data_IF_096120707586
#
_entry.id   IF_096120707586
#
_cell.length_a   1.000
_cell.length_b   1.000
_cell.length_c   1.000
_cell.angle_alpha   90.00
_cell.angle_beta   90.00
_cell.angle_gamma   90.00
#
_symmetry.space_group_name_H-M   'P 1'
#
loop_
_entity.id
_entity.type
_entity.pdbx_description
1 polymer ?
#
# COMPACT_ATOMS: atom_id res chain seq x y z
N UNK A 1 -2.98 -11.27 -16.14
CA UNK A 1 -1.90 -12.53 -16.55
C UNK A 1 -0.79 -13.02 -15.98
N UNK A 2 -0.83 -13.55 -15.05
CA UNK A 2 -0.29 -14.12 -14.31
C UNK A 2 -1.01 -15.34 -13.78
N UNK A 3 -1.03 -16.67 -14.44
CA UNK A 3 -1.71 -18.31 -14.33
C UNK A 3 -0.09 -18.86 -13.89
N UNK A 4 0.75 -18.37 -12.32
CA UNK A 4 1.91 -18.58 -12.28
C UNK A 4 1.88 -19.42 -10.97
N UNK A 5 1.17 -19.49 -10.53
CA UNK A 5 1.16 -20.42 -9.02
C UNK A 5 1.14 -21.54 -8.93
N UNK A 6 0.40 -22.01 -9.87
CA UNK A 6 0.13 -23.38 -9.83
C UNK A 6 1.24 -24.14 -10.31
N UNK A 7 1.75 -23.93 -11.25
CA UNK A 7 3.37 -24.65 -11.95
C UNK A 7 4.44 -25.15 -10.79
N UNK A 8 4.19 -24.24 -9.86
CA UNK A 8 5.27 -24.66 -8.49
C UNK A 8 4.89 -25.90 -7.69
N UNK A 9 3.59 -26.12 -7.48
CA UNK A 9 2.95 -27.29 -6.79
C UNK A 9 3.13 -28.38 -7.55
N UNK A 10 2.99 -28.47 -9.09
CA UNK A 10 3.28 -29.38 -10.02
C UNK A 10 4.59 -30.15 -9.65
N UNK A 11 5.22 -29.21 -9.26
CA UNK A 11 7.12 -29.71 -9.35
C UNK A 11 7.29 -30.09 -8.36
N UNK A 12 6.31 -29.85 -7.07
CA UNK A 12 6.39 -30.85 -5.83
C UNK A 12 5.81 -31.68 -5.91
N UNK A 13 4.45 -31.94 -6.61
CA UNK A 13 3.98 -33.46 -6.75
C UNK A 13 4.68 -34.10 -7.32
N UNK A 14 5.61 -33.56 -8.61
CA UNK A 14 6.40 -34.59 -9.65
C UNK A 14 7.80 -35.31 -8.91
N UNK A 15 7.72 -34.79 -7.84
CA UNK A 15 9.02 -35.58 -7.26
C UNK A 15 8.68 -36.50 -6.35
N UNK A 16 7.15 -36.99 -5.99
CA UNK A 16 6.95 -38.37 -5.58
C UNK A 16 6.89 -39.38 -6.62
N UNK A 17 7.44 -40.24 -6.70
CA UNK A 17 8.09 -41.62 -6.93
C UNK A 17 6.60 -42.55 -6.87
N UNK A 18 5.48 -42.33 -7.77
CA UNK A 18 3.88 -42.82 -7.58
C UNK A 18 2.87 -42.40 -8.45
N UNK A 19 3.00 -41.59 -8.68
CA UNK A 19 1.78 -40.34 -9.33
C UNK A 19 1.82 -40.50 -11.27
N UNK A 20 0.97 -41.80 -11.69
CA UNK A 20 0.74 -41.63 -13.31
C UNK A 20 0.46 -40.17 -13.67
N UNK A 21 1.03 -39.26 -15.48
CA UNK A 21 0.51 -38.32 -15.74
C UNK A 21 -0.93 -38.25 -16.14
N UNK A 22 -1.75 -39.53 -15.91
CA UNK A 22 -2.63 -39.23 -16.07
C UNK A 22 -3.80 -39.01 -14.91
N UNK A 23 -3.35 -38.76 -13.54
CA UNK A 23 -3.55 -38.74 -12.30
C UNK A 23 -3.50 -36.99 -11.89
N UNK A 24 -2.40 -36.81 -12.99
CA UNK A 24 -2.27 -35.36 -13.38
C UNK A 24 -3.70 -33.87 -13.67
N UNK A 25 -4.14 -34.56 -14.80
CA UNK A 25 -5.40 -34.09 -14.97
C UNK A 25 -6.67 -33.79 -14.55
N UNK A 26 -7.07 -34.91 -13.43
CA UNK A 26 -7.83 -34.84 -12.19
C UNK A 26 -7.38 -34.40 -11.30
N UNK A 27 -6.66 -32.99 -11.16
CA UNK A 27 -6.99 -32.09 -9.64
C UNK A 27 -8.72 -31.61 -9.94
N UNK A 28 -9.69 -32.61 -9.34
CA UNK A 28 -10.94 -31.37 -9.13
C UNK A 28 -10.59 -30.50 -7.99
N UNK A 29 -11.22 -29.42 -7.82
CA UNK A 29 -11.06 -28.66 -6.79
C UNK A 29 -11.14 -29.42 -5.63
N UNK A 30 -10.51 -30.14 -4.71
CA UNK A 30 -10.18 -31.31 -3.65
C UNK A 30 -9.85 -29.93 -2.55
N UNK A 31 -10.15 -30.23 -1.55
CA UNK A 31 -9.58 -29.98 -0.63
C UNK A 31 -8.19 -30.63 -0.22
N UNK A 32 -6.78 -29.98 0.29
CA UNK A 32 -5.87 -30.71 0.80
C UNK A 32 -5.95 -31.60 1.73
N UNK A 33 -7.06 -31.85 2.48
CA UNK A 33 -7.82 -32.88 2.96
C UNK A 33 -8.52 -34.15 2.45
N UNK A 34 -8.82 -33.52 1.17
CA UNK A 34 -9.33 -35.12 0.25
C UNK A 34 -8.13 -35.29 -0.46
N UNK A 35 -7.53 -34.84 -0.93
CA UNK A 35 -5.67 -34.95 -1.57
C UNK A 35 -5.48 -36.35 -0.25
N UNK A 36 -5.18 -35.79 0.73
CA UNK A 36 -4.49 -36.36 1.91
C UNK A 36 -5.26 -37.99 2.03
N UNK A 37 -6.52 -37.39 2.11
CA UNK A 37 -7.32 -38.84 2.49
C UNK A 37 -7.63 -39.53 1.50
N UNK A 38 -7.36 -39.30 -0.34
CA UNK A 38 -6.81 -39.96 -1.56
C UNK A 38 -5.44 -40.65 -1.17
N UNK A 39 -4.00 -40.16 -0.67
CA UNK A 39 -3.52 -40.87 -0.47
C UNK A 39 -2.99 -41.78 0.32
N UNK A 40 -4.06 -41.39 1.89
CA UNK A 40 -4.35 -42.35 2.98
C UNK A 40 -4.84 -43.84 2.19
N UNK A 41 -5.99 -43.78 1.62
CA UNK A 41 -6.53 -44.93 0.96
C UNK A 41 -5.66 -45.89 -0.13
N UNK A 42 -5.08 -45.03 -1.25
CA UNK A 42 -3.85 -45.68 -2.31
C UNK A 42 -2.99 -46.43 -1.48
N UNK A 43 -2.49 -45.93 0.02
CA UNK A 43 -1.47 -46.36 0.34
C UNK A 43 -1.82 -47.46 1.29
N UNK A 44 -2.95 -47.44 2.08
CA UNK A 44 -3.86 -48.54 2.06
C UNK A 44 -4.06 -49.31 1.42
N UNK A 45 -4.51 -49.70 0.44
CA UNK A 45 -4.53 -50.30 -0.68
C UNK A 45 -3.23 -51.06 -1.06
N UNK A 46 -2.34 -50.09 -1.21
CA UNK A 46 -1.28 -50.65 -1.80
C UNK A 46 -0.31 -51.39 -0.77
N UNK A 47 -0.16 -51.45 0.37
CA UNK A 47 0.42 -52.26 1.33
C UNK A 47 -0.70 -53.30 1.77
N UNK A 48 -1.87 -53.42 2.10
CA UNK A 48 -3.07 -54.71 1.25
C UNK A 48 -2.71 -55.73 0.49
N UNK A 49 -2.45 -55.04 -0.82
CA UNK A 49 -1.71 -56.37 -1.57
C UNK A 49 -0.58 -56.67 -1.85
N UNK A 50 0.21 -55.68 -0.40
CA UNK A 50 1.74 -56.36 -0.61
C UNK A 50 1.70 -57.36 0.71
N UNK A 51 0.68 -57.09 1.70
CA UNK A 51 0.76 -58.05 2.34
C UNK A 51 0.14 -59.07 2.25
N UNK A 52 -0.74 -59.45 1.15
CA UNK A 52 -1.52 -60.60 0.82
C UNK A 52 -0.50 -61.65 0.06
N UNK A 53 0.59 -60.36 -0.89
CA UNK A 53 1.74 -60.77 -1.59
C UNK A 53 2.29 -62.02 -0.71
N UNK A 54 2.72 -61.03 0.47
CA UNK A 54 3.43 -61.68 1.34
C UNK A 54 3.34 -63.34 2.02
N UNK A 55 1.89 -62.97 2.62
CA UNK A 55 1.42 -64.18 3.19
C UNK A 55 1.45 -65.21 2.08
N UNK A 56 0.30 -64.69 0.67
CA UNK A 56 -0.20 -66.31 -0.31
C UNK A 56 1.60 -66.84 -0.89
N UNK A 57 3.11 -66.03 -0.76
CA UNK A 57 4.16 -66.56 -1.42
C UNK A 57 5.15 -67.09 0.01
N UNK A 58 4.65 -66.66 1.00
CA UNK A 58 5.65 -67.76 2.67
C UNK A 58 5.23 -69.29 2.41
N UNK A 59 4.08 -69.62 1.95
CA UNK A 59 3.99 -71.55 1.88
C UNK A 59 4.02 -71.65 3.51
N UNK A 60 5.24 -72.75 3.79
CA UNK A 60 5.43 -73.35 4.93
C UNK A 60 6.47 -72.65 5.59
N UNK A 61 7.11 -71.69 5.18
CA UNK A 61 8.57 -71.19 5.76
C UNK A 61 7.96 -70.52 6.81
N UNK A 62 8.70 -70.47 8.08
CA UNK A 62 8.62 -69.77 9.45
C UNK A 62 8.95 -68.72 9.34
N UNK A 63 7.90 -67.79 9.43
CA UNK A 63 8.12 -65.98 9.93
C UNK A 63 9.96 -66.18 10.56
N UNK A 64 10.50 -65.07 10.14
CA UNK A 64 12.09 -65.07 11.00
C UNK A 64 12.14 -63.94 11.65
N UNK A 65 11.12 -63.12 12.44
CA UNK A 65 10.95 -62.42 12.89
C UNK A 65 9.71 -62.29 13.83
N UNK A 66 9.77 -63.17 15.17
CA UNK A 66 8.84 -63.27 16.01
C UNK A 66 8.43 -62.40 16.71
N UNK A 67 7.08 -62.06 17.52
CA UNK A 67 6.85 -61.57 19.06
C UNK A 67 7.94 -62.07 20.09
N UNK A 68 8.59 -61.44 20.67
CA UNK A 68 9.48 -62.23 21.60
C UNK A 68 10.86 -62.29 21.51
N UNK A 69 11.32 -62.06 19.76
CA UNK A 69 12.60 -62.08 19.60
C UNK A 69 13.53 -61.10 20.40
N UNK A 70 14.81 -61.44 20.93
CA UNK A 70 15.10 -60.35 21.56
C UNK A 70 16.33 -59.54 20.82
N UNK A 71 15.87 -59.70 19.30
CA UNK A 71 16.41 -58.90 18.43
C UNK A 71 15.33 -58.28 17.21
N UNK A 72 13.99 -58.46 17.95
CA UNK A 72 12.88 -57.36 17.76
C UNK A 72 12.15 -56.26 18.45
N UNK A 73 12.07 -55.26 18.06
CA UNK A 73 11.40 -54.42 18.87
C UNK A 73 10.13 -54.52 18.32
N UNK A 74 9.14 -53.35 19.17
CA UNK A 74 7.87 -53.40 18.66
C UNK A 74 7.11 -53.16 17.46
N UNK A 75 7.78 -52.06 16.50
CA UNK A 75 8.27 -51.69 15.81
C UNK A 75 9.22 -52.41 14.28
N UNK A 76 9.94 -53.20 14.97
CA UNK A 76 10.31 -54.49 13.82
C UNK A 76 9.75 -55.95 13.73
N UNK A 77 8.82 -56.54 14.07
CA UNK A 77 8.39 -57.54 14.64
C UNK A 77 7.35 -57.72 13.55
N UNK A 78 7.35 -58.85 12.55
CA UNK A 78 6.22 -59.37 11.76
C UNK A 78 4.87 -59.79 12.21
N UNK A 79 3.57 -59.70 12.60
CA UNK A 79 2.57 -60.29 13.11
C UNK A 79 2.29 -61.90 12.20
N UNK A 80 1.61 -62.41 12.85
CA UNK A 80 1.64 -64.08 12.65
C UNK A 80 0.57 -64.57 11.82
N UNK A 81 -0.46 -63.41 11.69
CA UNK A 81 -1.47 -63.23 10.74
C UNK A 81 -1.69 -62.16 10.07
N UNK A 82 -2.17 -62.25 8.53
CA UNK A 82 -2.50 -61.01 7.94
C UNK A 82 -3.32 -59.95 8.47
N UNK A 83 -4.65 -60.66 9.29
CA UNK A 83 -4.98 -59.28 9.82
C UNK A 83 -3.89 -58.42 10.68
N UNK A 84 -3.67 -59.38 11.49
CA UNK A 84 -2.45 -58.30 12.65
C UNK A 84 -1.73 -57.83 12.20
N UNK A 85 -1.22 -58.24 11.01
CA UNK A 85 -0.79 -57.37 9.76
C UNK A 85 -1.26 -55.54 9.49
N UNK A 86 -2.38 -56.35 9.22
CA UNK A 86 -3.18 -55.16 8.04
C UNK A 86 -3.81 -53.63 9.16
N UNK A 87 -3.62 -54.57 10.60
CA UNK A 87 -3.85 -54.09 11.68
C UNK A 87 -3.17 -52.89 12.18
N UNK A 88 -2.08 -53.56 12.37
CA UNK A 88 -0.82 -52.79 12.43
C UNK A 88 -0.85 -51.49 11.23
N UNK A 89 -0.58 -51.74 9.98
CA UNK A 89 -0.22 -51.02 8.84
C UNK A 89 -1.54 -49.68 8.86
N UNK A 90 -2.36 -50.21 9.52
CA UNK A 90 -3.67 -48.93 9.57
C UNK A 90 -3.24 -48.14 10.60
N UNK A 91 -2.70 -48.58 11.97
CA UNK A 91 -2.37 -48.09 12.85
C UNK A 91 -1.41 -46.88 12.64
N UNK A 92 -0.01 -47.90 11.70
CA UNK A 92 1.12 -46.55 10.77
C UNK A 92 0.56 -45.91 9.69
N UNK A 93 -0.81 -46.09 9.22
CA UNK A 93 -1.01 -45.06 8.29
C UNK A 93 -1.67 -44.00 8.72
N UNK A 94 -2.88 -44.37 9.83
CA UNK A 94 -3.40 -43.22 10.96
C UNK A 94 -2.84 -42.33 11.19
N UNK A 95 -1.61 -43.16 12.14
CA UNK A 95 -0.27 -41.95 13.17
C UNK A 95 0.19 -41.22 11.87
N UNK A 96 0.43 -41.40 10.43
CA UNK A 96 1.16 -40.75 9.79
C UNK A 96 -0.11 -39.53 8.99
N UNK A 97 -1.30 -39.90 9.08
CA UNK A 97 -2.42 -39.18 8.51
C UNK A 97 -2.63 -38.12 9.93
N UNK A 98 -2.65 -38.11 10.87
CA UNK A 98 -2.90 -37.55 11.83
C UNK A 98 -1.77 -36.85 12.24
N UNK A 99 -0.43 -37.39 11.83
CA UNK A 99 0.83 -36.06 11.82
C UNK A 99 0.76 -35.16 10.36
N UNK A 100 0.24 -35.42 9.23
CA UNK A 100 0.29 -34.78 8.17
C UNK A 100 -1.05 -33.59 8.53
N UNK A 101 -1.87 -33.84 8.99
CA UNK A 101 -2.71 -32.80 9.19
C UNK A 101 -2.86 -31.99 10.38
N UNK A 102 -2.13 -33.02 11.43
CA UNK A 102 -1.59 -31.45 12.57
C UNK A 102 -0.33 -30.75 11.36
N UNK A 103 0.40 -31.22 10.93
CA UNK A 103 1.81 -30.23 9.98
C UNK A 103 0.74 -29.49 9.15
N UNK A 104 -0.55 -29.89 8.36
CA UNK A 104 -1.12 -28.75 7.87
C UNK A 104 -1.55 -27.77 8.86
N UNK A 105 -2.26 -27.94 9.82
CA UNK A 105 -2.66 -26.63 10.81
C UNK A 105 -2.04 -25.97 11.14
N UNK A 106 -0.60 -26.39 11.60
CA UNK A 106 0.66 -25.35 11.56
C UNK A 106 0.76 -24.91 10.46
N UNK A 107 0.87 -24.93 9.36
CA UNK A 107 1.15 -24.52 8.32
C UNK A 107 0.15 -23.21 8.23
N UNK A 108 -1.38 -23.55 8.16
CA UNK A 108 -2.49 -22.49 8.12
C UNK A 108 -2.11 -21.84 8.88
N UNK A 109 -2.17 -21.81 10.24
CA UNK A 109 -1.89 -20.89 11.38
C UNK A 109 -0.38 -19.77 10.65
N UNK A 110 0.70 -20.82 10.57
CA UNK A 110 1.64 -19.83 10.53
C UNK A 110 0.93 -18.88 8.82
N UNK A 111 0.54 -19.03 8.25
CA UNK A 111 -0.50 -18.44 6.98
C UNK A 111 -0.67 -17.15 7.60
N UNK A 112 -1.74 -17.80 8.39
CA UNK A 112 -3.02 -16.57 9.00
C UNK A 112 -1.92 -15.84 9.85
N UNK A 113 -1.54 -15.71 10.89
CA UNK A 113 -0.39 -14.78 11.17
C UNK A 113 0.69 -13.97 10.25
N UNK A 114 1.17 -14.27 8.96
CA UNK A 114 1.65 -13.61 8.31
C UNK A 114 0.52 -12.82 7.45
N UNK A 115 -1.04 -13.06 7.20
CA UNK A 115 -1.94 -12.49 6.54
C UNK A 115 -2.20 -11.36 7.91
N UNK A 116 -2.38 -11.93 8.71
CA UNK A 116 -2.68 -10.70 9.83
C UNK A 116 -1.43 -9.51 9.76
N UNK A 117 -0.13 -10.01 9.82
CA UNK A 117 0.52 -8.99 9.98
C UNK A 117 0.96 -8.09 8.70
N UNK A 118 0.36 -8.38 7.68
CA UNK A 118 0.45 -7.90 6.03
C UNK A 118 -0.89 -6.81 6.48
N UNK A 119 -2.67 -7.32 6.92
CA UNK A 119 -3.04 -6.60 7.37
C UNK A 119 -3.05 -5.20 7.84
N UNK A 120 -2.12 -5.40 9.22
CA UNK A 120 -1.93 -4.15 10.15
C UNK A 120 -0.97 -3.30 9.61
N UNK A 121 0.14 -4.11 8.56
CA UNK A 121 0.73 -2.77 7.88
C UNK A 121 0.19 -1.67 6.82
N UNK A 122 -1.18 -2.33 5.58
CA UNK A 122 -1.10 -2.22 4.90
C UNK A 122 -1.99 -0.80 5.09
N UNK A 123 -2.08 -0.45 6.05
CA UNK A 123 -2.96 1.00 6.34
C UNK A 123 -1.74 2.22 6.44
N UNK A 124 -0.43 1.76 6.68
CA UNK A 124 0.68 2.36 6.70
C UNK A 124 1.40 2.79 5.48
N UNK A 125 1.00 1.77 4.53
CA UNK A 125 1.55 1.84 2.90
C UNK A 125 1.11 3.17 2.43
N UNK A 126 -0.42 3.29 2.77
CA UNK A 126 -1.50 4.37 2.12
C UNK A 126 -0.90 5.85 2.27
N UNK A 127 -0.34 5.30 3.81
CA UNK A 127 -0.12 7.19 4.63
C UNK A 127 1.39 6.97 4.24
N UNK A 128 1.70 6.40 3.61
CA UNK A 128 3.46 6.78 3.25
C UNK A 128 3.04 6.85 1.73
N UNK A 129 2.81 6.50 1.16
CA UNK A 129 2.63 6.47 -0.73
C UNK A 129 1.80 8.19 -0.67
N UNK A 130 0.89 8.71 0.04
CA UNK A 130 0.32 9.91 -0.37
C UNK A 130 1.08 10.73 0.59
N UNK A 131 1.65 10.61 1.46
CA UNK A 131 3.09 11.60 2.12
C UNK A 131 4.12 12.09 1.15
N UNK A 132 4.33 10.17 0.23
CA UNK A 132 5.86 11.03 -0.31
C UNK A 132 5.20 11.85 -1.99
N UNK A 133 3.95 11.61 -2.30
CA UNK A 133 3.58 12.27 -3.32
C UNK A 133 3.75 13.41 -2.98
N UNK A 134 2.98 14.07 -1.90
CA UNK A 134 2.63 15.09 -1.66
C UNK A 134 4.25 15.82 -1.64
N UNK A 135 5.43 15.33 -0.72
CA UNK A 135 6.40 15.98 -1.01
C UNK A 135 6.80 16.10 -1.71
N UNK A 136 6.98 15.58 -2.98
CA UNK A 136 7.27 15.05 -4.03
C UNK A 136 6.93 16.56 -4.90
N UNK A 137 5.89 17.04 -4.93
CA UNK A 137 4.72 17.60 -5.59
C UNK A 137 5.67 18.95 -4.75
N UNK A 138 5.28 19.44 -3.54
CA UNK A 138 5.74 20.54 -3.04
C UNK A 138 7.61 20.79 -3.10
N UNK A 139 7.79 19.89 -3.21
CA UNK A 139 9.29 19.71 -3.37
C UNK A 139 9.96 20.88 -4.83
N UNK A 140 9.14 19.95 -5.86
CA UNK A 140 8.92 20.92 -7.62
C UNK A 140 8.30 22.06 -7.55
N UNK A 141 7.11 22.64 -6.72
CA UNK A 141 6.47 23.48 -6.86
C UNK A 141 7.53 24.87 -5.63
N UNK A 142 8.15 24.86 -5.40
CA UNK A 142 9.09 25.28 -4.25
C UNK A 142 10.46 25.54 -5.23
N UNK A 143 11.00 24.64 -6.03
CA UNK A 143 11.76 24.70 -6.75
C UNK A 143 11.71 25.72 -7.85
N UNK A 144 10.56 25.49 -8.54
CA UNK A 144 9.61 26.27 -9.77
C UNK A 144 9.84 27.66 -9.36
N UNK A 145 8.91 27.61 -8.49
CA UNK A 145 8.70 29.40 -7.02
C UNK A 145 10.18 30.08 -7.22
N UNK A 146 11.01 29.24 -6.76
CA UNK A 146 12.28 29.58 -6.46
C UNK A 146 12.74 30.25 -7.59
N UNK A 147 13.03 29.81 -8.72
CA UNK A 147 13.36 29.90 -10.11
C UNK A 147 12.83 31.46 -10.64
N UNK A 148 11.96 31.44 -10.07
CA UNK A 148 11.07 32.68 -10.40
C UNK A 148 10.83 33.90 -9.96
N UNK A 149 10.87 33.45 -8.59
CA UNK A 149 11.64 34.72 -7.83
C UNK A 149 13.33 35.25 -7.64
N UNK A 150 13.73 33.84 -7.94
CA UNK A 150 15.45 34.73 -8.65
C UNK A 150 15.28 35.53 -9.36
N UNK A 151 14.73 34.97 -10.43
CA UNK A 151 14.88 35.95 -11.56
C UNK A 151 13.90 37.62 -11.24
N UNK A 152 12.77 37.30 -10.43
CA UNK A 152 11.92 38.79 -10.39
C UNK A 152 13.29 39.68 -9.48
N UNK A 153 13.86 39.10 -8.59
CA UNK A 153 14.52 39.90 -7.80
C UNK A 153 15.89 40.32 -8.82
N UNK A 154 16.63 39.70 -9.54
CA UNK A 154 17.46 40.21 -10.59
C UNK A 154 17.01 41.68 -11.61
N UNK A 155 15.77 41.10 -12.16
CA UNK A 155 15.25 42.33 -12.60
C UNK A 155 14.63 43.32 -11.78
N UNK A 156 14.31 43.34 -10.81
CA UNK A 156 13.99 44.37 -9.51
C UNK A 156 15.23 45.53 -9.14
N UNK A 157 16.01 44.41 -9.00
CA UNK A 157 17.24 44.95 -9.01
C UNK A 157 18.06 46.00 -10.11
N UNK A 158 17.84 45.46 -11.56
CA UNK A 158 18.30 47.01 -12.37
C UNK A 158 16.99 47.78 -12.44
N UNK A 159 15.94 47.83 -11.74
CA UNK A 159 14.35 48.77 -11.98
C UNK A 159 14.96 50.01 -10.42
N UNK A 160 15.65 49.52 -9.21
CA UNK A 160 16.18 50.33 -8.46
C UNK A 160 17.34 50.73 -8.95
N UNK A 161 18.70 50.28 -9.41
CA UNK A 161 19.35 50.74 -10.18
C UNK A 161 19.31 52.32 -10.92
N UNK A 162 18.81 52.11 -12.02
CA UNK A 162 17.66 53.16 -12.98
C UNK A 162 16.88 54.12 -12.21
N UNK A 163 16.15 53.65 -10.88
CA UNK A 163 15.31 55.08 -10.25
C UNK A 163 16.65 55.47 -9.57
N UNK A 164 17.07 55.32 -9.34
CA UNK A 164 18.44 55.97 -8.29
C UNK A 164 19.35 56.44 -9.11
N UNK A 165 19.42 56.11 -10.64
CA UNK A 165 19.93 56.76 -11.02
C UNK A 165 18.97 58.08 -11.95
N UNK A 166 18.20 58.06 -11.87
CA UNK A 166 17.22 58.91 -12.61
C UNK A 166 16.96 59.80 -10.92
N UNK A 167 16.65 59.19 -10.02
CA UNK A 167 16.39 60.58 -8.91
C UNK A 167 17.90 61.18 -8.52
N UNK A 168 19.31 60.84 -8.62
CA UNK A 168 19.74 61.27 -8.96
C UNK A 168 20.32 62.40 -9.97
N UNK A 169 19.12 62.32 -11.07
CA UNK A 169 19.25 63.66 -12.24
C UNK A 169 18.63 64.68 -11.78
N UNK A 170 17.25 64.40 -10.72
CA UNK A 170 16.38 65.45 -9.90
C UNK A 170 17.56 66.42 -9.12
N UNK A 171 17.42 67.13 -9.89
CA UNK A 171 18.54 68.89 -9.23
C UNK A 171 17.49 69.95 -9.21
N UNK A 172 17.98 70.38 -8.45
CA UNK A 172 17.04 71.80 -8.03
C UNK A 172 16.86 73.02 -9.14
N UNK A 173 17.81 72.96 -10.26
CA UNK A 173 18.22 73.71 -11.38
C UNK A 173 17.21 73.20 -11.79
N UNK A 174 16.60 71.95 -12.11
CA UNK A 174 15.20 71.61 -12.78
C UNK A 174 14.15 72.40 -12.72
N UNK A 175 13.96 73.57 -11.52
CA UNK A 175 12.67 74.09 -11.01
C UNK A 175 12.91 75.25 -12.17
N UNK A 176 13.90 75.43 -12.89
CA UNK A 176 13.94 77.17 -13.66
C UNK A 176 12.94 76.52 -15.40
N UNK A 177 12.47 77.48 -16.03
CA UNK A 177 11.52 77.26 -17.22
C UNK A 177 12.39 77.03 -18.52
N UNK A 178 13.43 77.45 -18.43
CA UNK A 178 14.90 76.73 -19.35
C UNK A 178 15.22 75.02 -19.12
N UNK A 179 14.73 74.60 -18.18
CA UNK A 179 15.40 73.17 -17.85
C UNK A 179 13.98 72.56 -18.29
N UNK A 180 12.78 72.90 -18.28
CA UNK A 180 11.69 72.15 -18.83
C UNK A 180 12.04 71.24 -20.06
N UNK A 181 12.60 70.97 -20.81
CA UNK A 181 13.05 69.80 -21.63
C UNK A 181 13.25 68.76 -20.85
N UNK A 182 14.51 69.35 -20.25
CA UNK A 182 15.22 68.04 -19.54
C UNK A 182 14.42 67.17 -18.30
N UNK A 183 13.48 68.28 -17.65
CA UNK A 183 12.34 67.48 -16.74
C UNK A 183 11.89 66.84 -17.39
N UNK A 184 11.15 67.30 -18.68
CA UNK A 184 10.17 65.99 -18.64
C UNK A 184 10.51 64.96 -19.74
N UNK A 185 11.86 65.17 -19.82
CA UNK A 185 12.79 63.51 -20.20
C UNK A 185 12.73 62.74 -19.45
N UNK A 186 12.84 63.32 -18.35
CA UNK A 186 13.41 63.03 -16.82
C UNK A 186 11.94 61.81 -16.89
N UNK A 187 10.80 62.66 -16.54
CA UNK A 187 9.43 62.07 -16.28
C UNK A 187 9.07 61.22 -17.21
N UNK A 188 9.50 61.40 -18.59
CA UNK A 188 9.15 59.99 -19.39
C UNK A 188 10.21 58.75 -19.18
N UNK A 189 11.55 58.79 -18.90
CA UNK A 189 11.99 57.83 -18.63
C UNK A 189 12.12 57.35 -17.40
N UNK A 190 11.02 57.95 -16.60
CA UNK A 190 10.75 57.15 -15.14
C UNK A 190 9.23 56.72 -15.33
N UNK A 191 8.25 57.46 -16.19
CA UNK A 191 7.01 56.77 -16.88
C UNK A 191 7.58 55.26 -17.21
N UNK A 192 8.44 55.23 -18.23
CA UNK A 192 8.56 53.86 -18.77
C UNK A 192 9.50 53.05 -18.06
N UNK A 193 10.20 53.16 -17.24
CA UNK A 193 10.63 52.40 -16.32
C UNK A 193 9.23 52.12 -15.44
N UNK A 194 8.57 52.59 -14.66
CA UNK A 194 7.55 52.40 -13.58
C UNK A 194 6.33 51.53 -14.90
N UNK A 195 6.03 51.54 -15.71
CA UNK A 195 5.24 50.72 -16.79
C UNK A 195 6.07 49.39 -16.99
N UNK A 196 7.33 49.53 -17.06
CA UNK A 196 8.16 48.04 -16.95
C UNK A 196 7.90 47.27 -15.91
N UNK A 197 8.16 48.27 -14.59
CA UNK A 197 8.37 47.71 -13.18
C UNK A 197 6.89 47.54 -12.98
N UNK A 198 6.07 47.53 -13.62
CA UNK A 198 4.37 46.92 -13.20
C UNK A 198 4.30 45.68 -13.99
N UNK A 199 4.38 45.98 -15.46
CA UNK A 199 4.41 44.70 -16.12
C UNK A 199 4.75 43.56 -15.84
N UNK A 200 6.54 43.79 -15.36
CA UNK A 200 6.93 42.92 -14.68
C UNK A 200 6.17 42.14 -13.37
N UNK A 201 5.90 42.58 -12.59
CA UNK A 201 5.18 42.53 -11.64
C UNK A 201 4.21 41.58 -12.08
N UNK A 202 3.10 42.02 -12.80
CA UNK A 202 1.79 41.39 -13.42
C UNK A 202 2.19 40.29 -14.24
N UNK A 203 3.27 39.69 -14.62
CA UNK A 203 3.67 38.48 -15.46
C UNK A 203 4.36 38.01 -14.69
N UNK A 204 5.06 38.29 -13.29
CA UNK A 204 5.95 37.20 -12.32
C UNK A 204 4.35 36.59 -11.54
N UNK A 205 3.43 37.16 -11.03
CA UNK A 205 2.50 37.10 -10.38
C UNK A 205 1.18 36.09 -11.45
N UNK A 206 1.57 36.45 -12.94
CA UNK A 206 0.55 35.44 -13.47
C UNK A 206 1.77 34.09 -13.88
N UNK A 207 2.69 34.03 -13.94
CA UNK A 207 3.84 33.17 -14.22
C UNK A 207 3.58 32.11 -12.90
N UNK A 208 3.64 32.97 -11.45
CA UNK A 208 3.75 32.44 -10.29
C UNK A 208 2.32 31.93 -9.99
N UNK A 209 1.21 32.09 -10.44
CA UNK A 209 0.03 31.41 -10.58
C UNK A 209 -0.36 30.55 -11.10
N UNK A 210 0.30 30.10 -12.80
CA UNK A 210 0.80 28.76 -13.51
C UNK A 210 1.32 27.81 -13.19
N UNK A 211 2.32 28.56 -12.58
CA UNK A 211 3.57 27.16 -11.59
C UNK A 211 2.18 26.59 -10.66
N UNK A 212 1.85 27.03 -9.56
CA UNK A 212 0.89 26.84 -8.71
C UNK A 212 -0.17 25.91 -9.60
N UNK A 213 -1.42 26.50 -10.44
CA UNK A 213 -1.84 25.89 -11.69
C UNK A 213 -1.71 24.20 -11.41
N UNK A 214 -0.64 24.57 -12.47
CA UNK A 214 0.22 23.24 -13.34
C UNK A 214 0.60 22.06 -12.20
N UNK A 215 1.60 22.50 -10.77
CA UNK A 215 1.82 21.55 -10.12
C UNK A 215 0.38 21.19 -9.37
N UNK A 216 -0.46 21.95 -9.04
CA UNK A 216 -1.86 21.31 -8.46
C UNK A 216 -2.75 20.87 -9.11
N UNK A 217 -2.72 20.62 -10.24
CA UNK A 217 -2.87 19.20 -11.30
C UNK A 217 -1.73 17.91 -11.33
N UNK A 218 -0.45 18.15 -11.05
CA UNK A 218 0.14 17.19 -11.22
C UNK A 218 -0.11 16.20 -9.88
N UNK A 219 -0.28 16.82 -8.53
CA UNK A 219 -0.26 16.43 -7.60
C UNK A 219 -1.73 15.82 -7.17
N UNK A 220 -3.10 16.07 -8.08
CA UNK A 220 -3.89 15.54 -8.21
C UNK A 220 -3.76 14.22 -9.00
N UNK A 221 -3.09 14.47 -10.47
CA UNK A 221 -3.03 13.12 -11.28
C UNK A 221 -2.24 12.19 -10.82
N UNK A 222 -0.97 12.74 -10.02
CA UNK A 222 -0.54 11.69 -8.97
C UNK A 222 -1.24 11.02 -7.93
N UNK A 223 -1.83 11.35 -6.82
CA UNK A 223 -2.93 11.53 -6.29
C UNK A 223 -4.07 10.32 -6.89
N UNK A 224 -4.76 10.30 -7.82
CA UNK A 224 -5.70 9.52 -8.74
C UNK A 224 -4.86 8.24 -8.94
N UNK A 225 -3.69 8.81 -9.85
CA UNK A 225 -2.97 7.13 -10.25
C UNK A 225 -2.58 6.48 -8.74
N UNK A 226 -2.32 6.77 -7.52
CA UNK A 226 -1.69 6.63 -6.43
C UNK A 226 -2.91 5.29 -6.06
N UNK A 227 -3.76 6.03 -5.55
CA UNK A 227 -5.14 5.65 -4.78
C UNK A 227 -5.76 4.53 -5.94
N UNK A 228 -5.55 4.39 -7.31
CA UNK A 228 -6.00 3.74 -8.07
C UNK A 228 -4.90 2.30 -7.92
N UNK A 229 -3.82 2.40 -7.84
CA UNK A 229 -2.18 1.73 -7.45
C UNK A 229 -2.82 0.47 -6.29
N UNK A 230 -2.87 1.84 -5.25
CA UNK A 230 -4.03 1.23 -3.77
C UNK A 230 -5.07 0.38 -4.07
N UNK A 231 -5.89 0.32 -4.46
CA UNK A 231 -7.52 0.29 -4.93
C UNK A 231 -6.83 -1.64 -5.54
N UNK A 232 -6.23 -1.37 -6.19
CA UNK A 232 -5.71 -2.52 -7.01
C UNK A 232 -5.09 -3.66 -6.31
N UNK A 233 -4.19 -2.80 -5.58
CA UNK A 233 -3.61 -3.43 -4.55
C UNK A 233 -4.24 -4.39 -3.00
N UNK A 234 -5.17 -3.56 -2.77
CA UNK A 234 -5.96 -3.79 -2.16
C UNK A 234 -7.46 -5.11 -2.62
N UNK A 235 -7.18 -5.19 -3.82
CA UNK A 235 -8.32 -6.29 -4.67
C UNK A 235 -7.55 -7.73 -4.84
N UNK A 236 -5.82 -7.60 -4.74
CA UNK A 236 -5.21 -8.43 -4.98
C UNK A 236 -4.25 -9.06 -4.14
N UNK A 237 -4.75 -7.94 -2.22
CA UNK A 237 -4.41 -8.99 -1.29
C UNK A 237 -5.37 -9.78 -0.04
N UNK A 238 -5.16 -10.74 -0.04
CA UNK A 238 -5.47 -11.80 0.71
C UNK A 238 -5.97 -11.03 2.00
N UNK A 239 -7.18 -11.35 2.81
CA UNK A 239 -7.89 -10.32 3.67
C UNK A 239 -7.66 -11.67 5.18
N UNK A 240 -7.96 -11.13 5.91
CA UNK A 240 -7.87 -12.21 7.33
C UNK A 240 -9.46 -12.81 6.78
N UNK A 241 -10.81 -11.94 6.61
CA UNK A 241 -11.96 -12.60 6.25
C UNK A 241 -11.76 -13.25 5.21
N UNK A 242 -10.76 -13.34 3.85
CA UNK A 242 -10.58 -14.15 2.69
C UNK A 242 -10.50 -15.66 3.10
N UNK A 243 -9.71 -16.09 4.54
CA UNK A 243 -9.76 -17.07 4.85
C UNK A 243 -10.76 -17.96 5.64
N UNK A 244 -11.15 -19.06 4.99
CA UNK A 244 -11.98 -20.31 5.74
C UNK A 244 -11.65 -19.91 7.00
N UNK A 245 -13.04 -19.50 7.78
CA UNK A 245 -12.84 -18.91 9.18
C UNK A 245 -13.36 -20.84 9.92
N UNK A 246 -12.34 -20.82 11.26
CA UNK A 246 -12.00 -21.82 11.91
C UNK A 246 -12.29 -20.94 13.41
N UNK A 247 -12.75 -21.96 14.23
CA UNK A 247 -12.99 -21.54 16.05
C UNK A 247 -11.67 -20.83 16.84
N UNK A 248 -10.45 -20.68 15.95
CA UNK A 248 -9.13 -20.19 16.34
C UNK A 248 -9.17 -18.78 16.06
N UNK A 249 -9.71 -18.09 15.01
CA UNK A 249 -9.09 -16.84 14.41
C UNK A 249 -9.75 -15.78 15.72
N UNK A 250 -8.58 -15.16 15.90
CA UNK A 250 -8.31 -14.04 16.41
C UNK A 250 -8.84 -13.40 15.50
N UNK A 251 -10.24 -12.64 15.36
CA UNK A 251 -10.37 -11.50 14.63
C UNK A 251 -9.91 -10.20 15.20
N UNK A 252 -8.67 -9.65 14.66
CA UNK A 252 -8.36 -8.82 15.25
C UNK A 252 -9.52 -7.44 14.87
N UNK A 253 -9.79 -7.11 15.98
CA UNK A 253 -11.32 -6.48 15.83
C UNK A 253 -10.22 -5.05 14.75
N UNK A 254 -11.09 -4.76 14.08
CA UNK A 254 -10.62 -3.58 13.48
C UNK A 254 -11.38 -2.32 13.96
N UNK A 255 -10.46 -1.82 14.71
CA UNK A 255 -10.90 -0.45 15.11
C UNK A 255 -10.85 0.76 13.73
N UNK A 256 -12.91 0.90 13.90
CA UNK A 256 -13.38 1.72 12.95
C UNK A 256 -12.59 3.01 13.07
N UNK A 257 -12.38 3.46 11.28
CA UNK A 257 -11.79 4.79 11.33
C UNK A 257 -11.80 6.02 12.50
N UNK A 258 -13.71 5.86 13.17
CA UNK A 258 -14.32 6.63 14.21
C UNK A 258 -13.20 6.15 15.48
N UNK A 259 -12.52 4.85 15.29
CA UNK A 259 -12.27 5.19 16.66
C UNK A 259 -10.62 5.16 16.62
N UNK A 260 -9.89 4.63 15.40
CA UNK A 260 -8.91 5.41 15.17
C UNK A 260 -8.74 7.26 15.25
N UNK A 261 -9.69 7.47 14.66
CA UNK A 261 -9.52 8.94 15.18
C UNK A 261 -9.57 9.75 16.93
N UNK A 262 -10.65 8.94 17.27
CA UNK A 262 -10.44 8.95 19.06
C UNK A 262 -8.98 9.05 19.59
N UNK A 263 -8.68 7.71 19.17
CA UNK A 263 -7.07 7.34 19.57
C UNK A 263 -6.36 8.30 19.14
N UNK A 264 -6.16 8.66 17.79
CA UNK A 264 -5.27 10.10 17.61
C UNK A 264 -5.59 11.31 18.33
N UNK A 265 -6.81 11.82 18.54
CA UNK A 265 -7.09 12.90 19.28
C UNK A 265 -6.69 12.58 20.70
N UNK A 266 -6.90 11.31 21.32
CA UNK A 266 -6.37 11.09 22.99
C UNK A 266 -4.95 11.61 22.84
N UNK A 267 -4.01 10.59 22.13
CA UNK A 267 -2.74 11.09 21.46
C UNK A 267 -2.16 12.43 21.34
N UNK A 268 -3.26 13.36 20.72
CA UNK A 268 -2.73 14.84 20.28
C UNK A 268 -2.94 15.60 21.79
N UNK A 269 -4.15 15.46 22.26
CA UNK A 269 -4.55 15.86 23.52
C UNK A 269 -3.58 15.33 25.12
N UNK A 270 -3.09 14.69 25.28
CA UNK A 270 -1.78 13.92 25.79
C UNK A 270 -0.44 14.32 25.52
N UNK A 271 -0.38 15.47 24.23
CA UNK A 271 0.70 16.42 24.22
C UNK A 271 0.35 18.00 23.93
N UNK A 272 0.05 18.65 24.70
CA UNK A 272 -0.24 19.81 24.87
C UNK A 272 -0.44 20.71 23.79
N UNK A 273 -1.83 21.18 23.30
CA UNK A 273 -2.43 22.55 22.85
C UNK A 273 -2.92 22.90 23.23
N UNK A 274 -3.57 24.29 23.36
CA UNK A 274 -4.85 24.85 23.72
C UNK A 274 -6.07 24.84 22.87
N UNK A 275 -6.94 24.90 23.14
CA UNK A 275 -8.35 24.95 22.73
C UNK A 275 -8.65 25.99 21.33
N UNK A 276 -8.66 25.54 20.06
CA UNK A 276 -8.91 26.70 18.98
C UNK A 276 -9.45 27.96 19.49
N UNK A 277 -9.33 28.93 19.64
CA UNK A 277 -10.68 30.43 20.07
C UNK A 277 -11.49 29.96 18.55
N UNK A 278 -12.97 30.39 19.23
CA UNK A 278 -14.30 30.14 18.93
C UNK A 278 -14.09 31.85 17.36
N UNK A 279 -14.21 31.48 16.28
CA UNK A 279 -14.32 33.12 15.55
C UNK A 279 -13.63 32.69 14.80
N UNK A 280 -14.27 31.79 13.38
CA UNK A 280 -13.85 31.80 11.81
C UNK A 280 -12.34 32.66 11.03
N UNK A 281 -11.39 31.46 10.99
CA UNK A 281 -10.08 32.00 10.82
C UNK A 281 -9.73 32.47 9.48
N UNK A 282 -10.65 32.55 8.51
CA UNK A 282 -10.41 33.19 7.27
C UNK A 282 -11.46 34.07 6.29
N UNK A 283 -11.70 34.99 6.01
CA UNK A 283 -12.68 35.88 5.22
C UNK A 283 -12.16 35.44 4.00
N UNK A 284 -12.94 34.59 3.02
CA UNK A 284 -12.78 34.30 2.16
C UNK A 284 -12.66 35.67 0.99
N UNK A 285 -11.64 36.41 1.19
CA UNK A 285 -11.30 37.04 -0.05
C UNK A 285 -11.35 36.57 -1.89
N UNK A 286 -12.35 36.99 -2.22
CA UNK A 286 -12.23 36.99 -3.66
C UNK A 286 -10.79 37.49 -4.34
N UNK A 287 -10.06 36.48 -4.65
CA UNK A 287 -9.02 37.53 -5.20
C UNK A 287 -9.22 37.65 -6.68
N UNK A 288 -9.27 38.84 -7.23
CA UNK A 288 -9.58 39.00 -8.50
C UNK A 288 -7.81 38.30 -9.38
N UNK A 289 -8.51 37.68 -10.64
CA UNK A 289 -7.67 36.95 -11.01
C UNK A 289 -7.44 35.19 -11.28
N UNK A 290 -7.86 34.33 -10.62
CA UNK A 290 -8.70 33.09 -10.19
C UNK A 290 -10.17 32.85 -10.76
N UNK A 291 -10.04 32.33 -11.65
CA UNK A 291 -11.47 32.08 -11.71
C UNK A 291 -11.76 30.76 -11.31
N UNK A 292 -12.78 30.65 -10.47
CA UNK A 292 -13.28 29.19 -10.04
C UNK A 292 -13.07 27.87 -10.50
N UNK A 293 -12.53 26.98 -10.51
CA UNK A 293 -11.91 25.69 -11.21
C UNK A 293 -10.82 25.72 -11.86
N UNK A 294 -9.71 26.71 -11.84
CA UNK A 294 -8.31 26.15 -12.73
C UNK A 294 -7.73 26.09 -11.64
N UNK A 295 -7.60 26.02 -9.99
CA UNK A 295 -6.99 24.74 -9.72
C UNK A 295 -7.81 23.36 -9.18
N UNK A 296 -6.75 22.48 -9.42
CA UNK A 296 -7.39 21.14 -9.57
C UNK A 296 -8.30 20.38 -8.81
N UNK A 297 -8.23 21.19 -7.75
CA UNK A 297 -8.79 20.47 -6.37
C UNK A 297 -10.01 20.70 -5.94
N UNK A 298 -10.85 21.41 -7.14
CA UNK A 298 -11.91 21.90 -6.62
C UNK A 298 -12.79 20.78 -6.16
N UNK A 299 -12.91 19.51 -6.42
CA UNK A 299 -13.43 18.47 -6.19
C UNK A 299 -13.37 17.80 -4.72
N UNK A 300 -11.85 18.42 -4.33
CA UNK A 300 -10.71 17.84 -3.15
C UNK A 300 -11.23 18.45 -2.60
N UNK A 301 -11.56 19.90 -2.51
CA UNK A 301 -11.58 21.04 -1.17
C UNK A 301 -13.17 20.86 -0.89
N UNK A 302 -14.36 20.38 -2.04
CA UNK A 302 -15.34 20.23 -1.73
C UNK A 302 -15.72 18.59 -0.88
N UNK A 303 -15.08 17.67 -1.70
CA UNK A 303 -15.25 17.00 -0.22
C UNK A 303 -14.53 17.05 1.15
N UNK A 304 -13.47 17.57 1.54
CA UNK A 304 -12.89 17.84 2.65
C UNK A 304 -14.01 18.78 3.16
N UNK A 305 -14.38 19.75 2.53
CA UNK A 305 -15.24 20.91 3.64
C UNK A 305 -16.39 20.31 3.96
N UNK A 306 -17.23 19.08 2.96
CA UNK A 306 -18.11 17.98 3.09
C UNK A 306 -17.35 17.32 4.34
N UNK A 307 -16.74 16.50 4.67
CA UNK A 307 -16.10 15.72 5.38
C UNK A 307 -16.30 16.89 6.97
N UNK A 308 -15.24 17.58 6.70
CA UNK A 308 -15.91 18.61 8.28
C UNK A 308 -17.00 19.04 8.46
N UNK A 309 -18.04 19.25 7.39
CA UNK A 309 -19.38 19.52 7.70
C UNK A 309 -20.54 18.33 8.54
N UNK A 310 -19.73 17.30 7.99
CA UNK A 310 -20.34 15.91 8.44
C UNK A 310 -19.91 15.26 9.83
N UNK A 311 -18.61 16.13 9.98
CA UNK A 311 -17.76 15.99 11.29
C UNK A 311 -18.63 16.92 12.37
N UNK A 312 -19.09 17.91 11.93
CA UNK A 312 -19.69 18.79 12.88
C UNK A 312 -21.01 18.65 12.81
N UNK A 313 -21.78 18.00 11.48
CA UNK A 313 -23.15 17.46 12.43
C UNK A 313 -23.01 16.09 13.14
N UNK A 314 -22.51 15.51 13.05
CA UNK A 314 -22.15 13.80 14.23
C UNK A 314 -21.76 14.48 15.71
N UNK A 315 -21.40 15.58 15.85
CA UNK A 315 -20.97 15.98 17.12
C UNK A 315 -22.31 16.92 17.84
N UNK A 316 -23.80 16.76 17.51
CA UNK A 316 -24.74 17.64 17.88
C UNK A 316 -26.12 16.38 18.30
#
# INVERSE_FOLDING_TARGET
>A
GSEKPVDEWLEVLARYPGLSKEDKEVIPERSFMDAVAAIHEKQKEELHNLVEEYYNNLGEREITRKKGDPACTPTRYIPDSLEEFDEKNEASLTELHDAAVEYLKAKVRIFRSQIAKLSTMMPRVAASLFSDISERARKREKTSLKVLRDRYEDEQGEWMVTRDANNANLKPSLGNENARPELEALCVREGERHEQAVTATDDALINALDIMGKESWSLYNEVLHGASQLLALFDTTVQPADLVQTDEDVVAQRKTLITLLKEYVKIEAEGEQPPPPEGKAFHTREYKGVKQGKLGATPVFLTLQAMEEDAAAGAG
#
